data_IF_279747617925
#
_entry.id   IF_279747617925
#
_cell.length_a   1.000
_cell.length_b   1.000
_cell.length_c   1.000
_cell.angle_alpha   90.00
_cell.angle_beta   90.00
_cell.angle_gamma   90.00
#
_symmetry.space_group_name_H-M   'P 1'
#
loop_
_entity.id
_entity.type
_entity.pdbx_description
1 polymer ?
#
# COMPACT_ATOMS: atom_id res chain seq x y z
N UNK A 1 11.03 -12.91 -29.09
CA UNK A 1 10.53 -12.09 -27.89
C UNK A 1 11.71 -11.64 -27.68
N UNK A 2 11.12 -10.37 -27.64
CA UNK A 2 12.21 -8.86 -27.21
C UNK A 2 12.48 -9.05 -25.65
N UNK A 3 13.30 -9.22 -25.33
CA UNK A 3 13.81 -9.29 -23.68
C UNK A 3 14.01 -7.77 -23.25
N UNK A 4 13.15 -7.50 -22.93
CA UNK A 4 12.28 -6.10 -21.62
C UNK A 4 13.79 -6.07 -20.85
N UNK A 5 14.86 -5.19 -20.48
CA UNK A 5 15.08 -5.00 -19.34
C UNK A 5 14.77 -4.45 -18.43
N UNK A 6 14.47 -4.12 -16.72
CA UNK A 6 14.38 -3.82 -15.84
C UNK A 6 14.33 -2.39 -15.93
N UNK A 7 15.70 -1.87 -16.21
CA UNK A 7 15.86 -0.58 -16.62
C UNK A 7 14.66 -0.14 -17.58
N UNK A 8 14.64 -0.42 -18.74
CA UNK A 8 14.04 0.02 -19.48
C UNK A 8 12.40 0.23 -19.09
N UNK A 9 11.69 -1.07 -18.66
CA UNK A 9 10.53 -0.94 -17.93
C UNK A 9 10.56 0.41 -17.07
N UNK A 10 11.98 0.68 -16.11
CA UNK A 10 11.60 1.74 -15.22
C UNK A 10 11.56 3.12 -16.01
N UNK A 11 12.60 3.22 -17.31
CA UNK A 11 12.33 4.48 -17.37
C UNK A 11 11.34 4.64 -18.01
N UNK A 12 10.32 3.48 -18.95
CA UNK A 12 9.01 3.89 -19.13
C UNK A 12 8.02 4.40 -18.08
N UNK A 13 8.19 3.97 -16.86
CA UNK A 13 7.44 4.52 -15.58
C UNK A 13 7.94 5.70 -15.73
N UNK A 14 9.00 6.45 -15.08
CA UNK A 14 9.55 7.31 -14.80
C UNK A 14 8.92 8.31 -16.30
N UNK A 15 8.96 8.21 -17.49
CA UNK A 15 8.57 8.98 -18.29
C UNK A 15 6.68 8.87 -18.07
N UNK A 16 6.22 8.15 -17.60
CA UNK A 16 4.73 8.13 -17.64
C UNK A 16 4.49 9.10 -16.60
N UNK A 17 4.86 8.95 -15.38
CA UNK A 17 4.72 9.87 -14.26
C UNK A 17 4.96 11.32 -14.39
N UNK A 18 6.19 11.41 -15.15
CA UNK A 18 6.22 12.88 -15.58
C UNK A 18 5.26 13.52 -16.49
N UNK A 19 4.51 12.98 -17.38
CA UNK A 19 3.19 12.87 -18.48
C UNK A 19 2.33 13.39 -17.34
N UNK A 20 2.12 12.60 -15.85
CA UNK A 20 0.41 12.92 -15.41
C UNK A 20 1.06 13.96 -14.36
N UNK A 21 2.02 14.42 -14.36
CA UNK A 21 2.42 15.99 -13.45
C UNK A 21 2.80 15.15 -12.20
N UNK A 22 3.11 13.99 -11.97
CA UNK A 22 3.64 13.18 -10.76
C UNK A 22 5.14 12.86 -10.60
N UNK A 23 5.12 13.81 -9.12
CA UNK A 23 7.04 14.06 -8.96
C UNK A 23 7.04 12.67 -7.69
N UNK A 24 8.10 12.46 -7.04
CA UNK A 24 8.67 12.16 -5.69
C UNK A 24 7.36 10.99 -5.24
N UNK A 25 7.09 11.40 -4.43
CA UNK A 25 5.94 10.26 -3.86
C UNK A 25 4.59 10.32 -3.80
N UNK A 26 4.29 10.94 -5.15
CA UNK A 26 2.81 11.90 -5.72
C UNK A 26 1.77 10.42 -5.85
N UNK A 27 2.82 9.27 -6.28
CA UNK A 27 1.98 7.71 -6.17
C UNK A 27 1.73 7.45 -4.93
N UNK A 28 0.41 6.51 -5.27
CA UNK A 28 -0.09 5.38 -3.35
C UNK A 28 1.03 4.77 -3.07
N UNK A 29 1.64 5.98 -1.75
CA UNK A 29 2.33 4.84 -1.31
C UNK A 29 1.90 3.28 -0.64
N UNK A 30 2.65 2.32 -0.84
CA UNK A 30 2.60 1.32 -0.21
C UNK A 30 1.51 1.25 0.04
N UNK A 31 0.06 0.41 0.72
CA UNK A 31 -0.98 0.72 2.08
C UNK A 31 0.01 -0.53 3.04
N UNK A 32 1.64 0.14 3.16
CA UNK A 32 1.94 -0.58 4.48
C UNK A 32 2.24 0.20 5.62
N UNK A 33 2.42 -0.69 6.70
CA UNK A 33 2.08 0.32 7.87
C UNK A 33 2.96 0.93 8.27
N UNK A 34 3.99 1.90 7.51
CA UNK A 34 5.07 3.00 8.02
C UNK A 34 4.13 4.03 7.20
N UNK A 35 3.16 3.84 5.69
CA UNK A 35 2.83 4.74 5.09
C UNK A 35 1.81 4.93 5.36
N UNK A 36 1.11 4.27 6.40
CA UNK A 36 -0.34 4.90 6.92
C UNK A 36 -0.99 5.75 7.45
N UNK A 37 -1.70 6.96 7.32
CA UNK A 37 -2.13 7.96 7.63
C UNK A 37 -2.87 7.62 8.91
N UNK A 38 -2.85 8.06 9.94
CA UNK A 38 -3.24 8.30 11.41
C UNK A 38 -4.34 7.46 11.53
N UNK A 39 -5.55 7.84 10.71
CA UNK A 39 -7.07 7.62 10.75
C UNK A 39 -7.03 6.49 10.11
N UNK A 40 -5.82 6.09 9.35
CA UNK A 40 -6.31 4.49 8.58
C UNK A 40 -5.49 3.82 9.43
N UNK A 41 -4.83 3.71 10.43
CA UNK A 41 -4.25 3.04 11.54
C UNK A 41 -5.49 2.52 12.57
N UNK A 42 -6.12 3.85 13.16
CA UNK A 42 -7.05 3.73 14.03
C UNK A 42 -8.25 3.37 13.26
N UNK A 43 -8.80 2.98 12.23
CA UNK A 43 -9.62 2.23 11.61
C UNK A 43 -9.52 0.87 11.12
N UNK A 44 -8.02 0.68 11.19
CA UNK A 44 -7.41 -0.99 11.51
C UNK A 44 -7.74 -1.49 12.90
N UNK A 45 -7.27 -0.46 13.74
CA UNK A 45 -7.46 -1.15 15.25
C UNK A 45 -8.80 -1.67 15.63
N UNK A 46 -9.71 -0.26 15.21
CA UNK A 46 -11.20 -0.26 15.56
C UNK A 46 -11.64 -1.56 15.09
N UNK A 47 -11.19 -1.77 13.94
CA UNK A 47 -12.39 -3.28 12.71
C UNK A 47 -11.49 -4.82 12.95
N UNK A 48 -10.59 -4.56 13.98
CA UNK A 48 -9.35 -5.12 14.72
C UNK A 48 -10.42 -6.38 16.08
N UNK A 49 -10.65 -4.52 16.65
CA UNK A 49 -10.94 -4.93 18.25
C UNK A 49 -12.40 -5.29 18.10
N UNK A 50 -13.44 -4.89 16.82
CA UNK A 50 -14.83 -5.28 17.11
C UNK A 50 -14.43 -7.23 16.60
N UNK A 51 -13.61 -7.67 16.00
CA UNK A 51 -13.54 -8.37 15.15
C UNK A 51 -13.41 -9.79 16.34
N UNK A 52 -12.18 -9.15 17.02
CA UNK A 52 -12.02 -10.04 18.31
C UNK A 52 -13.37 -10.20 19.43
N UNK A 53 -13.89 -9.11 19.18
CA UNK A 53 -15.17 -9.13 19.99
C UNK A 53 -16.13 -9.87 19.76
N UNK A 54 -16.15 -9.65 18.21
CA UNK A 54 -17.03 -11.19 17.70
C UNK A 54 -16.78 -12.67 17.66
N UNK A 55 -15.50 -12.96 18.15
CA UNK A 55 -14.53 -13.94 18.07
C UNK A 55 -14.41 -14.48 16.63
N UNK A 56 -14.24 -13.41 15.85
CA UNK A 56 -14.05 -13.72 14.19
C UNK A 56 -13.21 -13.04 13.44
N UNK A 57 -11.90 -13.58 12.92
CA UNK A 57 -11.06 -12.98 12.30
C UNK A 57 -11.46 -11.72 11.53
N UNK A 58 -10.78 -10.90 11.09
CA UNK A 58 -10.84 -9.59 10.51
C UNK A 58 -11.19 -9.77 9.07
N UNK A 59 -12.09 -9.26 8.42
CA UNK A 59 -11.99 -9.43 6.80
C UNK A 59 -11.21 -9.49 5.71
N UNK A 60 -10.09 -8.48 6.41
CA UNK A 60 -8.81 -8.63 5.76
C UNK A 60 -7.61 -9.40 6.32
N UNK A 61 -6.91 -9.92 5.57
CA UNK A 61 -5.64 -10.46 5.92
C UNK A 61 -4.45 -9.62 6.69
N UNK A 62 -4.52 -10.48 8.11
CA UNK A 62 -3.36 -9.82 8.72
C UNK A 62 -2.56 -9.09 9.05
N UNK A 63 -1.42 -9.50 7.60
CA UNK A 63 -0.28 -8.74 6.62
C UNK A 63 -0.35 -7.29 6.44
N UNK A 64 -2.01 -6.56 6.68
CA UNK A 64 -1.96 -5.20 6.48
C UNK A 64 -2.08 -4.73 8.25
N UNK A 65 -1.93 -5.93 9.42
CA UNK A 65 -1.95 -5.07 11.06
C UNK A 65 -0.59 -5.18 11.69
N UNK A 66 0.53 -5.37 11.45
CA UNK A 66 1.47 -5.45 12.04
C UNK A 66 3.15 -5.49 11.15
N UNK A 67 4.08 -4.87 11.60
CA UNK A 67 5.24 -4.65 11.59
C UNK A 67 5.56 -5.18 13.46
N UNK A 68 6.43 -6.18 13.60
CA UNK A 68 6.58 -6.65 15.03
C UNK A 68 7.64 -5.72 15.54
#
# INVERSE_FOLDING_TARGET
MRTLKLSDLAAVIERRKALLGLSGNDYVLPNTGEFRSPEKRDLLRAIAEESAEQGKPPAFRSEFSRKP
#
